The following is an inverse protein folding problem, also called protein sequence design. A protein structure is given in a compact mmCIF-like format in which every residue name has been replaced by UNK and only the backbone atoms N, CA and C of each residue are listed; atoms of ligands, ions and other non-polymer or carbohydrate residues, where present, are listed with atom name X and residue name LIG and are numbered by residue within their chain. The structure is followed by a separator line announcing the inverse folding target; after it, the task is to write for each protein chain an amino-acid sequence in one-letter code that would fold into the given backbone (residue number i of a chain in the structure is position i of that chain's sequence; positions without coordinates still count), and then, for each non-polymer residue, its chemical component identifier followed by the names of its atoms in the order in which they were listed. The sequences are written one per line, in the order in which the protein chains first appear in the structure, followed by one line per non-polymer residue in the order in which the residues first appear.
data_IF_039136464875
#
_entry.id   IF_039136464875
#
_cell.length_a   1.000
_cell.length_b   1.000
_cell.length_c   1.000
_cell.angle_alpha   90.00
_cell.angle_beta   90.00
_cell.angle_gamma   90.00
#
_symmetry.space_group_name_H-M   'P 1'
#
loop_
_entity.id
_entity.type
_entity.pdbx_description
1 polymer ?
#
# COMPACT_ATOMS: atom_id res chain seq x y z
N UNK A 1 -8.55 30.59 -6.60
CA UNK A 1 -7.98 29.64 -6.65
C UNK A 1 -7.89 28.39 -5.81
N UNK A 2 -8.88 27.56 -5.21
CA UNK A 2 -9.53 26.73 -3.96
C UNK A 2 -8.52 25.47 -3.95
N UNK A 3 -7.92 26.20 -2.91
CA UNK A 3 -6.35 25.12 -2.34
C UNK A 3 -7.02 24.11 -1.48
N UNK A 4 -5.85 22.42 -1.42
CA UNK A 4 -6.87 21.56 -0.43
C UNK A 4 -5.66 21.24 0.27
N UNK A 5 -5.60 21.10 1.70
CA UNK A 5 -4.95 20.86 2.63
C UNK A 5 -4.97 19.15 3.36
N UNK A 6 -4.23 18.79 3.75
CA UNK A 6 -3.83 17.71 4.44
C UNK A 6 -4.29 17.81 5.67
N UNK A 7 -5.29 17.11 6.39
CA UNK A 7 -5.61 17.07 7.91
C UNK A 7 -4.51 16.79 8.71
N UNK A 8 -3.96 15.54 8.29
CA UNK A 8 -2.76 14.69 8.75
C UNK A 8 -1.07 15.66 8.89
N UNK A 9 -0.75 16.35 7.94
CA UNK A 9 0.81 16.64 7.86
C UNK A 9 0.77 18.35 7.49
N UNK A 10 -0.84 19.37 7.47
CA UNK A 10 -1.48 20.63 7.38
C UNK A 10 -0.49 20.78 6.16
N UNK A 11 -0.03 20.64 5.44
CA UNK A 11 0.09 21.04 4.06
C UNK A 11 -0.85 21.26 3.02
N UNK A 12 -0.50 22.42 2.14
CA UNK A 12 -1.48 22.64 1.27
C UNK A 12 -0.95 22.36 -0.47
N UNK A 13 -1.29 21.92 -1.51
CA UNK A 13 -1.33 21.36 -2.67
C UNK A 13 -2.44 21.90 -3.31
N UNK A 14 -2.28 22.11 -4.42
CA UNK A 14 -3.55 22.61 -5.67
C UNK A 14 -4.78 22.09 -6.01
N UNK A 15 -5.44 22.65 -6.05
CA UNK A 15 -6.78 21.76 -6.43
C UNK A 15 -7.27 20.69 -6.99
N UNK A 16 -5.91 20.39 -7.87
CA UNK A 16 -6.29 18.59 -8.48
C UNK A 16 -5.55 17.78 -8.01
N UNK A 17 -4.82 17.99 -6.63
CA UNK A 17 -4.35 17.02 -5.62
C UNK A 17 -5.38 16.93 -5.27
N UNK A 18 -5.46 15.57 -4.85
CA UNK A 18 -6.88 14.51 -4.29
C UNK A 18 -6.04 13.86 -3.26
N UNK A 19 -5.43 13.87 -3.23
CA UNK A 19 -4.04 12.53 -2.26
C UNK A 19 -2.98 13.48 -1.50
N UNK A 20 -2.47 13.44 -0.76
CA UNK A 20 -1.61 14.17 0.53
C UNK A 20 -0.40 13.19 -0.22
N UNK A 21 0.87 13.78 -1.42
CA UNK A 21 2.01 13.00 -1.38
C UNK A 21 2.96 12.26 -0.36
N UNK A 22 2.47 12.78 0.72
CA UNK A 22 3.44 12.81 2.09
C UNK A 22 3.03 11.56 2.83
N UNK A 23 1.59 11.50 2.78
CA UNK A 23 1.28 10.46 3.75
C UNK A 23 -0.68 9.47 3.11
N UNK A 24 -0.20 9.77 1.85
CA UNK A 24 -2.24 9.19 0.86
C UNK A 24 -2.94 9.49 1.93
N UNK A 25 -3.38 10.86 2.45
CA UNK A 25 -4.11 11.07 3.15
C UNK A 25 -5.42 11.59 2.38
N UNK A 26 -6.54 11.92 1.82
CA UNK A 26 -7.20 12.66 1.24
C UNK A 26 -7.31 14.39 1.48
N UNK A 27 -6.99 14.88 0.65
CA UNK A 27 -6.99 16.57 1.31
C UNK A 27 -8.16 17.21 0.92
N UNK A 28 -8.70 17.76 2.05
CA UNK A 28 -9.73 18.33 2.38
C UNK A 28 -9.76 19.98 1.89
N UNK A 29 -10.47 20.55 1.73
CA UNK A 29 -10.93 21.92 0.79
C UNK A 29 -10.32 22.77 1.83
N UNK A 30 -9.30 23.96 1.48
CA UNK A 30 -8.68 24.50 2.71
C UNK A 30 -9.84 25.82 3.03
N UNK A 31 -11.00 25.58 4.05
CA UNK A 31 -11.08 26.71 4.57
C UNK A 31 -10.28 27.46 4.84
N UNK A 32 -11.17 29.02 4.77
CA UNK A 32 -10.68 30.13 4.93
C UNK A 32 -10.75 30.60 6.46
N UNK A 33 -9.48 30.62 7.32
CA UNK A 33 -9.71 30.73 8.64
C UNK A 33 -9.73 32.24 9.17
N UNK A 34 -10.90 32.58 9.25
CA UNK A 34 -11.05 34.18 9.78
C UNK A 34 -10.19 34.77 10.53
N UNK A 35 -9.28 35.85 10.47
CA UNK A 35 -8.86 36.56 11.52
C UNK A 35 -9.13 36.29 12.45
N UNK A 36 -8.47 36.00 13.52
CA UNK A 36 -9.08 36.25 15.18
C UNK A 36 -8.53 37.60 15.87
N UNK A 37 -9.67 38.50 15.94
CA UNK A 37 -10.07 39.59 16.50
C UNK A 37 -8.58 39.64 17.72
N UNK A 38 -8.09 41.03 17.90
CA UNK A 38 -7.68 41.28 19.07
C UNK A 38 -8.70 42.27 20.07
N UNK A 39 -7.99 41.52 21.20
CA UNK A 39 -8.80 41.80 22.25
C UNK A 39 -7.44 42.06 23.79
N UNK A 40 -7.65 43.31 24.69
CA UNK A 40 -6.71 43.82 25.22
C UNK A 40 -5.69 43.41 26.43
N UNK A 41 -4.78 44.43 26.33
CA UNK A 41 -3.69 44.14 27.74
C UNK A 41 -4.06 44.37 28.93
N UNK A 42 -3.62 44.01 30.12
CA UNK A 42 -3.60 44.27 31.13
C UNK A 42 -2.94 43.24 31.99
N UNK A 43 -2.26 43.92 32.88
CA UNK A 43 -1.81 43.19 34.32
C UNK A 43 -0.66 42.70 35.06
N UNK A 44 0.67 43.22 34.91
CA UNK A 44 1.30 42.47 35.80
C UNK A 44 1.11 41.76 36.58
N UNK A 45 1.53 40.64 37.34
CA UNK A 45 2.09 40.15 38.80
C UNK A 45 3.00 38.79 38.98
N UNK A 46 4.02 38.72 39.00
CA UNK A 46 5.13 37.75 38.93
C UNK A 46 4.57 36.79 39.75
N UNK A 47 4.48 35.19 39.35
CA UNK A 47 5.02 34.27 40.06
C UNK A 47 5.79 33.26 39.57
N UNK A 48 7.09 33.28 40.26
CA UNK A 48 8.23 31.86 39.64
C UNK A 48 7.81 30.61 40.07
N UNK A 49 7.31 29.97 38.97
CA UNK A 49 7.10 28.78 38.83
C UNK A 49 8.29 28.14 38.35
N UNK A 50 8.86 26.99 39.01
CA UNK A 50 10.23 26.17 38.65
C UNK A 50 10.23 25.46 37.23
N UNK A 51 10.96 25.88 36.26
CA UNK A 51 11.40 25.52 35.42
C UNK A 51 11.15 23.99 35.18
N UNK A 52 10.34 23.90 34.81
CA UNK A 52 10.18 22.07 34.66
C UNK A 52 11.25 21.87 33.65
N UNK A 53 12.06 21.01 33.43
CA UNK A 53 12.67 20.47 32.19
C UNK A 53 12.18 20.54 30.99
N UNK A 54 12.09 21.19 30.03
CA UNK A 54 11.23 20.77 29.05
C UNK A 54 11.34 19.43 28.31
N UNK A 55 10.53 18.43 28.42
CA UNK A 55 10.45 17.15 27.78
C UNK A 55 10.88 17.62 26.75
N UNK A 56 12.12 17.19 26.38
CA UNK A 56 12.22 17.86 24.41
C UNK A 56 11.74 16.34 23.85
N UNK A 57 10.50 16.52 22.67
CA UNK A 57 10.45 15.60 21.87
C UNK A 57 11.01 14.68 21.47
N UNK A 58 11.39 13.78 21.99
CA UNK A 58 12.41 12.67 21.61
C UNK A 58 11.74 12.47 20.12
N UNK A 59 12.65 13.00 19.12
CA UNK A 59 12.43 12.21 17.61
C UNK A 59 12.47 11.23 17.47
N UNK A 60 11.32 10.58 17.29
CA UNK A 60 11.93 8.96 16.36
C UNK A 60 13.10 8.75 15.76
N UNK A 61 14.02 8.13 16.86
CA UNK A 61 15.30 7.98 15.83
C UNK A 61 14.98 6.91 14.59
N UNK A 62 13.96 6.15 14.51
CA UNK A 62 13.50 5.50 13.05
C UNK A 62 13.48 6.38 12.07
N UNK A 63 12.84 7.21 12.41
CA UNK A 63 12.54 8.75 11.47
C UNK A 63 13.98 9.30 11.01
N UNK A 64 14.97 9.33 11.87
CA UNK A 64 16.50 10.29 11.32
C UNK A 64 17.73 9.80 11.26
N UNK A 65 17.59 8.34 10.45
CA UNK A 65 18.83 7.61 9.95
C UNK A 65 19.21 7.69 8.96
N UNK A 66 18.94 8.76 8.02
CA UNK A 66 20.05 9.48 6.97
C UNK A 66 21.20 10.27 7.40
N UNK A 67 22.05 9.17 6.70
CA UNK A 67 23.54 9.67 6.55
C UNK A 67 23.95 8.91 8.29
N UNK A 68 23.74 7.91 8.66
CA UNK A 68 24.06 7.66 9.87
C UNK A 68 24.36 5.98 9.18
N UNK A 69 25.37 4.80 10.38
CA UNK A 69 25.71 4.24 10.11
C UNK A 69 24.85 2.94 10.73
N UNK A 70 24.09 2.58 9.80
CA UNK A 70 23.35 1.52 10.94
C UNK A 70 23.87 -0.37 11.21
N UNK A 71 24.48 -0.50 12.45
CA UNK A 71 24.35 -1.99 13.01
C UNK A 71 26.48 -2.33 12.13
N UNK A 72 26.55 -0.91 11.91
CA UNK A 72 28.30 -1.39 11.43
C UNK A 72 27.83 -1.94 9.98
N UNK A 73 27.05 -2.49 9.54
CA UNK A 73 26.99 -3.00 8.03
C UNK A 73 26.07 -1.72 7.15
N UNK A 74 25.57 -1.19 7.08
CA UNK A 74 25.13 -0.17 6.46
C UNK A 74 25.04 0.87 6.76
N UNK A 75 25.71 1.75 5.55
CA UNK A 75 25.41 3.15 5.36
C UNK A 75 24.47 3.94 4.99
N UNK A 76 23.45 4.36 5.44
CA UNK A 76 21.99 4.90 5.71
C UNK A 76 22.18 6.51 4.56
N UNK A 77 21.51 6.27 3.51
CA UNK A 77 21.84 7.23 2.29
C UNK A 77 20.43 8.53 2.55
N UNK A 78 19.67 8.28 1.75
CA UNK A 78 18.27 8.85 2.15
C UNK A 78 17.05 8.00 2.52
N UNK A 79 15.72 9.28 2.82
CA UNK A 79 14.30 8.12 3.08
C UNK A 79 13.90 8.26 1.73
N UNK A 80 13.75 7.18 1.44
CA UNK A 80 12.62 6.74 0.30
C UNK A 80 10.88 7.18 0.59
N UNK A 81 10.48 6.72 1.94
CA UNK A 81 9.48 6.63 2.03
C UNK A 81 9.41 6.68 3.54
N UNK A 82 7.91 6.44 4.13
CA UNK A 82 7.32 6.94 4.92
C UNK A 82 5.91 6.20 5.07
N UNK A 83 5.45 5.05 6.16
CA UNK A 83 4.52 4.57 6.06
C UNK A 83 3.74 4.77 7.66
N UNK A 84 2.68 4.85 8.37
CA UNK A 84 2.16 5.27 9.38
C UNK A 84 2.65 4.29 10.70
N UNK A 85 3.80 3.88 10.17
CA UNK A 85 4.27 2.84 11.39
C UNK A 85 5.73 2.41 10.95
N UNK A 86 6.92 2.84 9.93
CA UNK A 86 7.79 2.68 9.47
C UNK A 86 8.18 3.61 8.33
N UNK A 87 9.65 3.67 8.32
CA UNK A 87 10.53 4.23 7.44
C UNK A 87 11.18 3.18 6.79
N UNK A 88 11.38 3.64 5.33
CA UNK A 88 12.35 2.99 3.91
C UNK A 88 13.19 4.07 3.94
N UNK A 89 14.58 3.31 4.04
CA UNK A 89 15.76 4.01 3.65
C UNK A 89 16.53 3.30 2.25
N UNK A 90 17.30 3.90 1.52
CA UNK A 90 18.27 4.11 0.62
C UNK A 90 19.23 3.60 1.73
N UNK A 91 20.27 2.42 1.46
CA UNK A 91 21.10 2.17 2.08
C UNK A 91 22.30 1.56 1.47
N UNK A 92 23.69 1.69 1.95
CA UNK A 92 24.67 0.84 0.84
C UNK A 92 25.59 0.02 2.05
N UNK A 93 25.09 -1.47 1.62
CA UNK A 93 26.06 -2.37 2.16
C UNK A 93 27.53 -2.37 2.31
N UNK A 94 28.19 -1.86 3.79
CA UNK A 94 29.70 -1.45 3.52
C UNK A 94 30.88 -2.40 2.90
N UNK A 95 30.04 -3.89 3.51
CA UNK A 95 31.26 -4.91 2.88
C UNK A 95 31.15 -4.94 1.59
N UNK A 96 29.95 -5.47 0.61
CA UNK A 96 29.93 -5.24 -0.65
C UNK A 96 29.68 -4.03 -1.65
N UNK A 97 29.27 -2.94 -0.65
CA UNK A 97 29.05 -1.71 -1.87
C UNK A 97 27.37 -1.98 -2.33
N UNK A 98 26.90 -3.22 -2.15
CA UNK A 98 25.74 -2.87 -2.90
C UNK A 98 24.64 -1.93 -2.54
N UNK A 99 23.60 -1.61 -3.32
CA UNK A 99 22.85 -0.62 -2.63
C UNK A 99 21.70 -1.88 -2.21
N UNK A 100 20.39 -1.60 -1.26
CA UNK A 100 19.42 -2.37 -0.25
C UNK A 100 18.46 -1.44 0.03
N UNK A 101 17.27 -1.51 0.06
CA UNK A 101 16.16 -0.71 0.86
C UNK A 101 15.99 -1.35 2.43
N UNK A 102 16.04 -0.59 3.49
CA UNK A 102 15.90 -0.82 4.87
C UNK A 102 14.88 -0.32 5.57
N UNK A 103 13.33 -1.12 5.73
CA UNK A 103 12.26 -0.79 6.11
C UNK A 103 12.97 -0.99 7.84
N UNK A 104 12.26 0.26 8.30
CA UNK A 104 12.44 0.47 9.87
C UNK A 104 11.58 0.60 10.62
N UNK A 105 10.98 0.12 11.38
CA UNK A 105 9.94 -0.43 12.50
C UNK A 105 9.67 0.96 13.11
N UNK A 106 8.85 1.80 12.95
CA UNK A 106 9.08 2.48 14.57
C UNK A 106 8.70 1.70 16.12
N UNK A 107 9.66 2.23 17.02
CA UNK A 107 9.76 2.34 18.12
C UNK A 107 7.93 1.48 18.69
N UNK A 108 7.09 2.30 18.40
CA UNK A 108 5.78 2.13 18.79
C UNK A 108 5.18 0.87 18.62
N UNK A 109 5.52 0.21 17.36
CA UNK A 109 5.18 -1.33 17.49
C UNK A 109 6.63 -2.28 18.17
N UNK A 110 7.01 -1.90 18.82
CA UNK A 110 8.23 -3.09 19.65
C UNK A 110 7.94 -2.43 21.20
N UNK A 111 6.78 -1.92 20.92
CA UNK A 111 6.75 -1.88 22.77
C UNK A 111 6.01 -3.32 23.65
N UNK A 112 5.62 -4.03 22.66
CA UNK A 112 5.36 -5.54 22.99
C UNK A 112 6.07 -6.94 22.54
N UNK A 113 6.83 -7.22 24.17
CA UNK A 113 7.59 -8.45 23.15
C UNK A 113 7.02 -9.82 22.19
N UNK A 114 5.61 -9.99 22.76
CA UNK A 114 4.82 -10.93 21.78
C UNK A 114 4.29 -10.16 20.29
N UNK A 115 4.23 -9.24 20.18
CA UNK A 115 4.38 -8.79 18.94
C UNK A 115 5.68 -8.69 18.03
N UNK A 116 6.59 -8.43 18.78
CA UNK A 116 8.41 -8.51 18.10
C UNK A 116 8.41 -10.06 17.67
N UNK A 117 8.30 -11.09 18.74
CA UNK A 117 8.19 -12.29 18.13
C UNK A 117 7.78 -12.57 17.16
N UNK A 118 6.53 -12.28 16.77
CA UNK A 118 5.78 -12.56 15.80
C UNK A 118 6.19 -12.35 14.43
N UNK A 119 6.40 -10.86 14.19
CA UNK A 119 6.85 -10.22 13.47
C UNK A 119 8.05 -11.10 13.04
N UNK A 120 9.16 -11.14 13.92
CA UNK A 120 10.24 -12.17 13.96
C UNK A 120 10.27 -13.55 12.62
N UNK A 121 9.03 -13.86 13.49
CA UNK A 121 8.19 -15.41 12.81
C UNK A 121 8.09 -14.77 10.98
N UNK A 122 7.11 -14.29 11.33
CA UNK A 122 6.91 -13.45 10.08
C UNK A 122 7.62 -13.32 8.64
N UNK A 123 8.27 -12.43 9.31
CA UNK A 123 9.67 -11.83 8.47
C UNK A 123 10.54 -13.45 8.43
N UNK A 124 10.47 -14.21 9.11
CA UNK A 124 11.28 -15.54 8.53
C UNK A 124 10.50 -16.45 7.52
N UNK A 125 9.22 -16.55 7.71
CA UNK A 125 8.66 -16.99 6.31
C UNK A 125 8.63 -16.23 5.00
N UNK A 126 8.05 -15.17 5.38
CA UNK A 126 8.64 -13.91 4.03
C UNK A 126 10.55 -13.91 3.30
N UNK A 127 11.11 -14.50 4.32
CA UNK A 127 12.64 -14.54 3.77
C UNK A 127 12.32 -15.65 2.78
N UNK A 128 11.34 -16.79 3.12
CA UNK A 128 11.38 -18.06 1.79
C UNK A 128 10.88 -17.41 0.80
N UNK A 129 10.09 -16.55 0.43
CA UNK A 129 10.03 -16.28 -0.99
C UNK A 129 10.75 -15.53 -1.81
N UNK A 130 11.08 -16.44 -2.63
CA UNK A 130 12.64 -16.26 -3.56
C UNK A 130 11.63 -16.35 -5.27
N UNK A 131 11.06 -15.45 -5.52
CA UNK A 131 10.64 -15.23 -7.26
C UNK A 131 11.07 -13.66 -7.54
N UNK A 132 10.48 -13.52 -8.99
CA UNK A 132 11.16 -12.29 -9.53
C UNK A 132 10.24 -11.16 -9.62
N UNK A 133 8.74 -11.89 -9.11
CA UNK A 133 7.24 -10.81 -9.22
C UNK A 133 7.36 -10.58 -7.61
N UNK A 134 8.42 -11.09 -6.26
CA UNK A 134 8.36 -10.72 -5.24
C UNK A 134 9.56 -9.95 -4.56
N UNK A 135 9.11 -9.22 -3.81
CA UNK A 135 10.41 -8.54 -3.11
C UNK A 135 10.57 -9.45 -1.55
N UNK A 136 12.17 -9.98 -2.24
CA UNK A 136 12.29 -10.72 -0.76
C UNK A 136 13.23 -9.81 -0.22
N UNK A 137 12.70 -10.40 1.24
CA UNK A 137 13.55 -10.01 2.78
C UNK A 137 14.76 -10.79 2.54
N UNK A 138 15.59 -9.79 2.34
CA UNK A 138 17.46 -10.28 2.67
C UNK A 138 17.85 -10.92 3.70
N UNK A 139 16.99 -9.77 5.05
CA UNK A 139 17.50 -9.62 6.48
C UNK A 139 17.04 -9.14 7.08
N UNK A 140 16.21 -9.97 8.29
CA UNK A 140 15.89 -9.25 9.12
C UNK A 140 17.08 -8.37 10.14
N UNK A 141 16.99 -7.85 10.81
CA UNK A 141 17.99 -7.12 11.95
C UNK A 141 17.37 -6.45 13.09
N UNK A 142 18.50 -6.47 14.56
CA UNK A 142 17.82 -5.52 15.43
C UNK A 142 19.14 -4.32 15.94
N UNK A 143 19.12 -3.46 15.64
CA UNK A 143 20.00 -3.03 16.70
C UNK A 143 20.81 -2.82 17.52
N UNK A 144 21.36 -2.35 18.16
CA UNK A 144 21.78 -2.30 19.55
C UNK A 144 20.60 -1.73 20.71
N UNK A 145 20.76 -0.22 20.18
CA UNK A 145 19.30 0.42 20.65
C UNK A 145 17.54 -0.36 20.42
N UNK A 146 17.45 -1.34 19.66
CA UNK A 146 16.42 -2.26 19.97
C UNK A 146 15.50 -1.73 18.40
N UNK A 147 16.32 -1.24 17.40
CA UNK A 147 15.61 -0.68 15.95
C UNK A 147 15.29 -2.05 15.06
N UNK A 148 14.14 -2.27 15.17
CA UNK A 148 13.90 -3.71 14.15
C UNK A 148 14.09 -2.94 12.98
N UNK A 149 14.55 -3.84 11.91
CA UNK A 149 14.77 -3.06 10.46
C UNK A 149 14.83 -4.62 9.85
N UNK A 150 14.63 -4.26 8.73
CA UNK A 150 14.53 -5.60 7.19
C UNK A 150 14.83 -4.91 6.13
N UNK A 151 15.79 -5.66 5.97
CA UNK A 151 16.93 -5.34 4.64
C UNK A 151 16.34 -6.16 3.09
N UNK A 152 16.26 -4.96 2.24
CA UNK A 152 15.67 -5.98 0.86
C UNK A 152 16.65 -5.54 -0.23
N UNK A 153 16.44 -5.87 -1.21
CA UNK A 153 17.08 -5.56 -2.87
C UNK A 153 16.63 -3.85 -3.21
N UNK A 154 17.29 -2.86 -3.60
CA UNK A 154 17.04 -1.83 -3.64
C UNK A 154 16.34 -2.25 -4.91
N UNK A 155 15.09 -1.41 -5.97
CA UNK A 155 14.52 -1.97 -6.51
C UNK A 155 14.55 -0.48 -7.41
N UNK A 156 15.24 -0.46 -8.61
CA UNK A 156 15.21 1.13 -9.21
C UNK A 156 14.55 1.19 -10.17
N UNK A 157 13.25 1.66 -9.61
CA UNK A 157 11.54 1.35 -10.54
C UNK A 157 10.64 2.59 -9.70
N UNK A 158 9.49 2.66 -10.43
CA UNK A 158 8.46 3.46 -9.92
C UNK A 158 7.21 2.60 -9.45
N UNK A 159 6.51 3.02 -8.01
CA UNK A 159 5.22 2.38 -7.72
C UNK A 159 4.36 2.44 -8.73
N UNK A 160 4.05 1.51 -8.52
CA UNK A 160 2.01 1.61 -9.39
C UNK A 160 1.40 2.31 -9.36
N UNK A 161 1.03 2.91 -7.78
CA UNK A 161 0.78 4.40 -7.49
C UNK A 161 0.75 5.79 -7.90
N UNK A 162 2.23 5.74 -8.84
CA UNK A 162 3.08 7.36 -9.03
C UNK A 162 2.54 7.18 -10.21
N UNK A 163 3.08 5.72 -11.00
CA UNK A 163 2.37 5.24 -12.65
C UNK A 163 0.90 5.80 -12.60
N UNK A 164 -0.03 5.51 -11.99
CA UNK A 164 -1.31 5.39 -11.79
C UNK A 164 -1.77 7.25 -12.01
N UNK A 165 -1.12 8.17 -10.78
CA UNK A 165 -1.33 9.79 -10.79
C UNK A 165 -0.50 9.79 -11.77
N UNK A 166 0.89 9.84 -12.50
CA UNK A 166 0.97 10.53 -13.48
C UNK A 166 0.67 10.08 -15.00
N UNK A 167 0.37 8.88 -15.36
CA UNK A 167 0.23 7.90 -16.51
C UNK A 167 -1.87 8.51 -16.81
N UNK A 168 -2.27 8.21 -15.44
CA UNK A 168 -3.64 8.06 -15.24
C UNK A 168 -4.01 6.62 -16.11
N UNK A 169 -5.40 5.78 -16.47
CA UNK A 169 -5.70 4.55 -16.51
C UNK A 169 -4.93 3.90 -17.53
N UNK A 170 -4.20 2.72 -17.56
CA UNK A 170 -3.16 2.02 -18.25
C UNK A 170 -3.98 1.52 -19.66
N UNK A 171 -3.31 1.25 -20.35
CA UNK A 171 -3.95 0.63 -21.89
C UNK A 171 -4.13 -0.88 -21.50
N UNK A 172 -4.57 -1.40 -21.69
CA UNK A 172 -4.92 -2.68 -21.75
C UNK A 172 -3.75 -3.91 -21.93
N UNK A 173 -2.93 -3.96 -22.71
CA UNK A 173 -1.81 -4.82 -23.33
C UNK A 173 -0.64 -4.37 -21.92
N UNK A 174 -0.03 -3.34 -21.49
CA UNK A 174 0.26 -3.07 -20.52
C UNK A 174 -0.42 -3.60 -19.01
N UNK A 175 -1.16 -3.17 -18.71
CA UNK A 175 -2.23 -3.78 -17.75
C UNK A 175 -2.13 -4.90 -17.00
N UNK A 176 -2.81 -5.91 -18.73
CA UNK A 176 -2.89 -6.97 -18.29
C UNK A 176 -0.81 -7.89 -18.25
N UNK A 177 -0.29 -7.12 -18.69
CA UNK A 177 1.29 -7.83 -18.36
C UNK A 177 1.70 -7.39 -16.90
N UNK A 178 1.12 -6.77 -16.26
CA UNK A 178 1.67 -6.02 -14.88
C UNK A 178 1.18 -6.92 -13.84
N UNK A 179 -0.54 -7.38 -14.51
CA UNK A 179 -1.45 -8.15 -13.22
C UNK A 179 -1.18 -9.44 -13.43
N UNK A 180 -0.73 -9.80 -14.81
CA UNK A 180 -0.32 -10.94 -14.57
C UNK A 180 0.91 -11.59 -13.88
N UNK A 181 2.22 -10.56 -13.88
CA UNK A 181 3.34 -11.01 -13.70
C UNK A 181 2.51 -10.86 -12.01
N UNK A 182 1.96 -10.16 -11.44
CA UNK A 182 1.78 -9.50 -9.69
C UNK A 182 0.64 -11.08 -9.38
N UNK A 183 -0.19 -11.49 -10.15
CA UNK A 183 -0.57 -12.84 -10.23
C UNK A 183 0.24 -13.97 -9.78
N UNK A 184 1.43 -14.45 -10.34
CA UNK A 184 2.81 -14.97 -10.46
C UNK A 184 3.19 -15.01 -9.05
N UNK A 185 4.08 -13.58 -8.92
CA UNK A 185 4.23 -13.88 -7.55
C UNK A 185 3.08 -13.93 -6.56
N UNK A 186 1.93 -13.57 -6.78
CA UNK A 186 1.04 -14.07 -5.39
C UNK A 186 0.84 -15.71 -5.41
N UNK A 187 0.75 -16.23 -6.23
CA UNK A 187 0.63 -17.35 -5.80
C UNK A 187 1.73 -18.55 -5.86
N UNK A 188 3.20 -17.93 -6.09
CA UNK A 188 4.29 -18.71 -5.32
C UNK A 188 3.96 -18.34 -3.80
N UNK A 189 3.66 -17.13 -3.29
CA UNK A 189 3.86 -17.15 -2.26
C UNK A 189 2.33 -17.43 -1.22
N UNK A 190 1.60 -17.97 -2.29
CA UNK A 190 -0.06 -18.92 -1.50
C UNK A 190 0.64 -20.30 -1.55
N UNK A 191 1.47 -20.70 -2.64
CA UNK A 191 1.49 -22.40 -2.02
C UNK A 191 3.00 -22.12 -0.77
N UNK A 192 3.40 -21.48 -0.67
CA UNK A 192 3.98 -21.16 0.70
C UNK A 192 3.16 -21.01 2.11
N UNK A 193 1.82 -20.77 1.60
CA UNK A 193 1.09 -20.66 2.86
C UNK A 193 0.89 -19.18 3.22
N UNK A 194 1.58 -18.39 2.67
CA UNK A 194 1.67 -16.85 2.65
C UNK A 194 0.90 -16.07 2.07
N UNK A 195 0.12 -15.06 2.94
CA UNK A 195 -1.66 -14.55 2.36
C UNK A 195 -0.90 -13.02 2.06
N UNK A 196 -0.48 -11.96 1.48
CA UNK A 196 -0.34 -10.59 1.44
C UNK A 196 -1.03 -9.70 2.79
N UNK A 197 -2.05 -9.66 2.30
CA UNK A 197 -3.48 -9.28 3.24
C UNK A 197 -3.25 -8.00 3.08
N UNK A 198 -2.54 -7.15 2.29
CA UNK A 198 -2.36 -5.63 2.28
C UNK A 198 -1.83 -5.07 0.70
N UNK A 199 -2.92 -5.72 -0.02
CA UNK A 199 -2.31 -5.40 -1.16
C UNK A 199 -2.80 -4.50 -1.88
N UNK A 200 -2.29 -3.97 -2.32
CA UNK A 200 -2.76 -2.26 -3.39
C UNK A 200 -1.76 -1.28 -4.57
N UNK A 201 -1.49 -0.51 -4.89
CA UNK A 201 -0.65 0.12 -5.74
C UNK A 201 0.61 0.57 -5.18
N UNK A 202 0.54 0.95 -3.77
CA UNK A 202 2.00 1.45 -2.89
C UNK A 202 2.94 -0.10 -2.64
N UNK A 203 2.33 -1.17 -3.01
CA UNK A 203 2.65 -1.96 -2.70
C UNK A 203 3.36 -3.23 -4.01
N UNK A 204 3.04 -2.31 -5.01
CA UNK A 204 3.64 -3.10 -6.73
C UNK A 204 4.45 -2.04 -7.00
N UNK A 205 5.76 -2.76 -6.95
CA UNK A 205 6.93 -1.69 -7.59
C UNK A 205 7.07 -2.03 -9.30
N UNK A 206 7.30 -1.39 -9.95
CA UNK A 206 7.52 -1.21 -11.47
C UNK A 206 8.74 -0.89 -11.96
N UNK A 207 9.56 -2.13 -12.31
CA UNK A 207 11.05 -1.95 -12.15
C UNK A 207 11.47 -2.03 -14.17
N UNK A 208 11.56 -0.94 -14.96
CA UNK A 208 12.04 -1.05 -15.81
C UNK A 208 13.44 -2.14 -16.25
N UNK A 209 12.90 -3.13 -17.33
CA UNK A 209 13.87 -4.04 -18.20
C UNK A 209 14.53 -3.65 -19.54
N UNK A 210 15.17 -4.29 -19.53
CA UNK A 210 15.83 -4.29 -21.04
C UNK A 210 14.49 -4.40 -21.96
N UNK A 211 14.24 -3.80 -23.21
CA UNK A 211 13.09 -4.21 -24.13
C UNK A 211 11.92 -3.17 -23.92
N UNK A 212 11.98 -2.73 -23.27
CA UNK A 212 10.76 -1.41 -22.44
C UNK A 212 9.74 -1.71 -21.77
N UNK A 213 9.89 -3.01 -21.43
CA UNK A 213 9.14 -3.81 -20.25
C UNK A 213 9.23 -3.15 -18.96
N UNK A 214 8.34 -2.96 -18.17
CA UNK A 214 8.38 -3.53 -16.71
C UNK A 214 7.98 -4.78 -16.01
N UNK A 215 9.22 -5.14 -14.91
CA UNK A 215 9.14 -6.13 -14.39
C UNK A 215 7.70 -5.46 -12.80
N UNK A 216 7.12 -6.00 -12.95
CA UNK A 216 6.00 -5.72 -11.22
C UNK A 216 6.28 -6.80 -10.58
N UNK A 217 6.81 -6.33 -9.46
CA UNK A 217 7.24 -6.87 -8.43
C UNK A 217 6.57 -6.49 -6.62
N UNK A 218 5.72 -7.77 -6.14
CA UNK A 218 4.70 -7.41 -5.06
C UNK A 218 6.21 -7.21 -4.00
N UNK A 219 5.83 -6.17 -3.40
CA UNK A 219 6.84 -5.51 -1.77
C UNK A 219 5.80 -5.82 -0.39
N UNK A 220 6.56 -6.22 0.76
CA UNK A 220 5.72 -6.27 1.93
C UNK A 220 4.43 -7.09 2.24
N UNK A 221 4.83 -8.66 1.34
CA UNK A 221 4.43 -9.69 1.75
C UNK A 221 4.26 -9.83 3.86
N UNK A 222 3.23 -9.71 3.86
CA UNK A 222 2.85 -10.41 5.45
C UNK A 222 3.32 -9.78 6.59
N UNK A 223 3.83 -8.58 7.07
CA UNK A 223 4.57 -7.57 7.97
C UNK A 223 3.66 -7.37 8.66
N UNK A 224 2.68 -6.49 8.04
CA UNK A 224 1.65 -5.73 8.84
C UNK A 224 0.31 -6.95 8.62
N UNK A 225 0.14 -7.26 9.67
CA UNK A 225 -1.56 -7.00 10.76
C UNK A 225 -2.47 -8.57 10.98
N UNK A 226 -1.20 -9.62 11.54
CA UNK A 226 -1.42 -10.51 12.33
C UNK A 226 -2.20 -9.66 13.85
N UNK A 227 -2.13 -8.56 13.89
CA UNK A 227 -2.54 -7.69 15.01
C UNK A 227 -4.19 -7.43 14.68
N UNK A 228 -4.92 -7.73 13.71
CA UNK A 228 -6.37 -7.58 13.38
C UNK A 228 -6.96 -8.52 14.03
N UNK A 229 -6.10 -9.73 14.57
CA UNK A 229 -7.24 -10.85 15.34
C UNK A 229 -6.88 -10.78 16.60
N UNK A 230 -6.75 -9.51 17.15
CA UNK A 230 -6.92 -8.87 18.67
C UNK A 230 -8.38 -7.98 18.85
N UNK A 231 -8.88 -8.54 19.50
CA UNK A 231 -10.22 -8.39 20.07
C UNK A 231 -9.80 -6.92 20.86
N UNK A 232 -8.98 -6.62 20.98
CA UNK A 232 -8.62 -4.89 21.08
C UNK A 232 -9.07 -4.30 19.99
N UNK A 233 -8.92 -4.66 18.85
CA UNK A 233 -8.92 -4.02 17.50
C UNK A 233 -10.42 -3.72 17.05
N UNK A 234 -11.25 -4.61 17.87
CA UNK A 234 -12.61 -4.11 17.26
C UNK A 234 -12.91 -2.93 18.30
N UNK A 235 -12.41 -2.07 18.89
CA UNK A 235 -12.39 -1.27 20.13
C UNK A 235 -12.16 -0.03 19.55
N UNK A 236 -10.80 -0.10 18.33
CA UNK A 236 -10.35 0.81 17.33
C UNK A 236 -11.44 1.55 16.39
N UNK A 237 -11.93 0.34 15.79
CA UNK A 237 -13.26 0.47 14.80
C UNK A 237 -14.64 1.12 15.05
N UNK A 238 -14.26 1.37 17.43
CA UNK A 238 -15.11 2.31 17.35
C UNK A 238 -14.85 3.41 17.82
N UNK A 239 -13.84 3.70 18.08
CA UNK A 239 -13.25 5.11 17.93
C UNK A 239 -12.51 5.98 16.70
N UNK A 240 -13.13 5.20 15.55
CA UNK A 240 -12.68 5.94 14.11
C UNK A 240 -11.49 5.60 13.38
N UNK A 241 -10.51 5.35 14.38
CA UNK A 241 -9.04 5.11 13.85
C UNK A 241 -8.80 3.58 12.98
N UNK A 242 -9.19 3.66 11.69
CA UNK A 242 -8.96 2.68 11.01
C UNK A 242 -7.16 2.47 10.47
N UNK A 243 -6.56 1.66 10.90
CA UNK A 243 -5.02 1.07 10.83
C UNK A 243 -5.03 0.31 9.20
N UNK A 244 -4.77 0.96 8.01
CA UNK A 244 -4.40 0.48 6.65
C UNK A 244 -5.24 1.63 5.88
N UNK A 245 -4.83 0.97 4.57
CA UNK A 245 -5.64 1.56 3.38
C UNK A 245 -7.05 0.37 2.94
N UNK A 246 -8.08 1.31 3.73
CA UNK A 246 -9.30 0.30 3.77
C UNK A 246 -9.70 -0.44 2.74
N UNK A 247 -9.45 0.76 1.44
CA UNK A 247 -10.07 0.69 -0.07
C UNK A 247 -9.85 -0.54 -0.42
N UNK A 248 -8.92 -1.56 -0.42
CA UNK A 248 -8.53 -2.89 -1.09
C UNK A 248 -8.85 -3.54 -0.34
N UNK A 249 -9.33 -4.06 0.96
CA UNK A 249 -9.59 -4.99 1.85
C UNK A 249 -10.73 -5.87 1.49
N UNK A 250 -10.49 -7.29 1.29
CA UNK A 250 -11.81 -8.09 1.23
C UNK A 250 -12.49 -7.71 2.38
N UNK A 251 -14.21 -8.27 2.05
CA UNK A 251 -15.22 -8.73 2.45
C UNK A 251 -14.57 -9.63 4.11
N UNK A 252 -14.29 -10.78 4.15
CA UNK A 252 -13.97 -11.18 4.78
C UNK A 252 -12.63 -10.77 5.97
N UNK A 253 -11.75 -10.00 5.28
CA UNK A 253 -10.80 -9.14 6.05
C UNK A 253 -11.60 -8.22 6.57
N UNK A 254 -12.92 -7.11 6.04
CA UNK A 254 -13.83 -6.62 6.47
C UNK A 254 -14.26 -6.82 7.49
N UNK A 255 -15.01 -7.82 8.22
CA UNK A 255 -16.23 -9.44 8.84
C UNK A 255 -14.54 -9.86 10.14
N UNK A 256 -13.34 -9.63 9.63
CA UNK A 256 -12.59 -10.16 10.43
C UNK A 256 -12.88 -11.86 10.44
N UNK A 257 -12.92 -12.44 9.21
CA UNK A 257 -12.73 -13.73 8.89
C UNK A 257 -11.45 -14.29 8.44
N UNK A 258 -11.04 -15.54 8.74
CA UNK A 258 -10.10 -16.74 8.23
C UNK A 258 -9.86 -15.92 6.71
N UNK A 259 -8.45 -15.46 6.64
CA UNK A 259 -8.15 -14.86 4.89
C UNK A 259 -7.21 -16.24 4.47
N UNK A 260 -7.18 -16.67 3.13
CA UNK A 260 -6.75 -17.39 2.35
C UNK A 260 -6.08 -16.64 1.05
N UNK A 261 -5.23 -16.91 0.17
CA UNK A 261 -4.89 -16.24 -1.06
C UNK A 261 -5.64 -15.69 -1.95
N UNK A 262 -7.41 -16.41 -1.83
CA UNK A 262 -8.38 -15.75 -2.43
C UNK A 262 -8.89 -14.00 -1.74
N UNK A 263 -8.53 -13.87 -0.80
CA UNK A 263 -8.50 -12.48 -0.47
C UNK A 263 -7.20 -11.81 -1.13
N UNK A 264 -6.42 -11.79 -1.72
CA UNK A 264 -5.33 -11.05 -2.04
C UNK A 264 -5.77 -10.88 -3.59
N UNK A 265 -6.28 -12.21 -3.84
CA UNK A 265 -7.40 -12.12 -5.37
C UNK A 265 -8.22 -10.96 -5.73
N UNK A 266 -8.95 -10.88 -4.41
CA UNK A 266 -9.85 -9.91 -4.68
C UNK A 266 -9.61 -8.37 -4.51
N UNK A 267 -8.22 -8.49 -3.52
CA UNK A 267 -7.40 -6.93 -3.44
C UNK A 267 -6.84 -6.89 -5.13
N UNK A 268 -6.46 -7.87 -6.13
CA UNK A 268 -6.01 -7.44 -7.09
C UNK A 268 -7.10 -6.99 -7.71
N UNK A 269 -8.14 -7.74 -8.10
CA UNK A 269 -9.24 -7.28 -8.90
C UNK A 269 -9.87 -5.77 -8.55
N UNK A 270 -9.51 -5.18 -7.45
CA UNK A 270 -10.11 -3.98 -6.83
C UNK A 270 -8.38 -2.77 -7.71
N UNK A 271 -6.98 -3.44 -7.57
CA UNK A 271 -6.15 -2.89 -8.21
C UNK A 271 -6.13 -2.78 -9.56
N UNK A 272 -6.83 -3.85 -10.48
CA UNK A 272 -6.91 -3.98 -11.86
C UNK A 272 -8.18 -2.59 -12.26
N UNK A 273 -9.31 -3.17 -11.31
CA UNK A 273 -10.53 -2.22 -11.95
C UNK A 273 -9.90 -0.32 -11.60
N UNK A 274 -8.97 -0.51 -10.54
CA UNK A 274 -8.55 1.16 -10.37
C UNK A 274 -7.05 1.32 -11.31
N UNK A 275 -6.76 0.28 -12.14
CA UNK A 275 -5.20 0.37 -13.18
C UNK A 275 -6.38 0.92 -14.58
N UNK A 276 -7.60 0.26 -14.56
CA UNK A 276 -7.89 0.70 -15.57
C UNK A 276 -9.04 1.72 -16.12
N UNK A 277 -9.67 2.02 -14.85
CA UNK A 277 -10.52 3.27 -15.04
C UNK A 277 -10.31 4.84 -14.21
N UNK A 278 -8.78 4.97 -13.90
CA UNK A 278 -8.49 5.36 -12.56
C UNK A 278 -9.84 6.06 -11.13
N UNK A 279 -10.66 4.85 -10.85
CA UNK A 279 -11.50 4.78 -9.95
C UNK A 279 -11.81 3.56 -9.43
N UNK A 280 -11.96 3.59 -7.86
CA UNK A 280 -12.77 2.56 -7.34
C UNK A 280 -13.65 1.87 -8.04
N UNK A 281 -14.07 0.55 -7.75
CA UNK A 281 -15.06 -0.36 -8.17
C UNK A 281 -16.47 -0.13 -7.27
N UNK A 282 -16.06 0.23 -5.77
CA UNK A 282 -17.04 0.67 -5.03
C UNK A 282 -16.54 1.69 -4.58
N UNK A 283 -17.84 2.94 -3.70
CA UNK A 283 -17.30 4.39 -3.54
C UNK A 283 -18.47 4.49 -2.62
N UNK A 284 -18.20 5.73 -1.62
CA UNK A 284 -18.58 5.81 -0.09
C UNK A 284 -17.91 7.28 0.36
N UNK A 285 -18.56 7.91 0.84
CA UNK A 285 -18.29 9.65 1.21
C UNK A 285 -16.66 9.61 2.42
N UNK A 286 -17.18 8.52 2.85
CA UNK A 286 -15.82 8.44 4.39
C UNK A 286 -15.08 6.63 3.95
N UNK A 287 -14.19 6.06 4.11
CA UNK A 287 -13.69 4.70 4.76
C UNK A 287 -14.49 3.75 5.29
N UNK A 288 -15.52 4.04 6.37
CA UNK A 288 -17.06 3.19 6.51
C UNK A 288 -17.97 2.91 5.68
N UNK A 289 -18.41 3.73 5.20
CA UNK A 289 -19.63 3.73 4.23
C UNK A 289 -18.83 3.12 2.91
N UNK A 290 -17.07 2.97 2.41
CA UNK A 290 -16.55 2.18 1.66
C UNK A 290 -16.69 0.40 1.99
N UNK A 291 -16.26 0.71 2.98
CA UNK A 291 -16.03 -0.79 3.89
C UNK A 291 -17.87 -1.55 3.70
N UNK A 292 -18.74 -0.74 4.08
CA UNK A 292 -20.19 -1.11 3.86
C UNK A 292 -20.61 -1.66 2.26
N UNK A 293 -19.76 -0.64 1.93
CA UNK A 293 -20.43 -1.02 -0.25
C UNK A 293 -19.68 -2.07 -0.24
N UNK A 294 -18.70 -2.52 -0.12
CA UNK A 294 -17.72 -4.16 0.14
C UNK A 294 -18.62 -4.77 0.16
N UNK A 295 -19.75 -5.06 1.45
CA UNK A 295 -20.38 -6.04 2.03
C UNK A 295 -21.76 -5.93 1.17
N UNK A 296 -22.04 -4.91 0.96
CA UNK A 296 -23.95 -5.00 0.10
C UNK A 296 -23.84 -4.71 -0.90
N UNK A 297 -23.06 -3.57 -1.68
CA UNK A 297 -23.32 -3.25 -3.01
C UNK A 297 -22.31 -4.41 -4.07
N UNK A 298 -22.91 -4.38 -5.51
CA UNK A 298 -22.27 -4.48 -6.50
C UNK A 298 -20.80 -3.53 -7.06
N UNK A 299 -20.29 -4.26 -7.67
CA UNK A 299 -18.97 -3.21 -8.10
C UNK A 299 -19.47 -2.42 -9.66
N UNK A 300 -19.24 -1.83 -9.52
CA UNK A 300 -19.31 -0.48 -10.64
C UNK A 300 -19.12 -1.62 -11.93
N UNK A 301 -19.74 -1.51 -12.92
CA UNK A 301 -19.05 -1.75 -14.06
C UNK A 301 -18.29 -1.06 -15.33
N UNK A 302 -17.34 -2.06 -15.13
CA UNK A 302 -15.95 -1.62 -16.07
C UNK A 302 -16.53 -0.75 -17.35
N UNK A 303 -17.34 -1.53 -18.02
CA UNK A 303 -17.33 -0.82 -19.47
C UNK A 303 -18.10 0.14 -19.99
N UNK A 304 -18.79 0.83 -18.12
CA UNK A 304 -19.79 2.33 -18.00
C UNK A 304 -18.45 3.43 -18.09
N UNK A 305 -17.50 2.65 -17.40
CA UNK A 305 -16.39 4.06 -17.48
C UNK A 305 -15.43 3.94 -18.69
N UNK A 306 -15.10 2.49 -19.29
CA UNK A 306 -14.07 2.46 -19.98
C UNK A 306 -14.96 1.46 -21.22
N UNK A 307 -15.96 2.23 -22.12
CA UNK A 307 -16.74 1.09 -22.91
C UNK A 307 -15.24 0.86 -24.03
N UNK A 308 -14.75 1.07 -24.41
CA UNK A 308 -13.80 0.58 -25.42
C UNK A 308 -12.99 -0.95 -24.74
N UNK A 309 -13.05 -1.34 -23.46
CA UNK A 309 -13.02 -2.55 -22.65
C UNK A 309 -13.44 -3.84 -23.14
N UNK A 310 -12.81 -4.98 -23.65
CA UNK A 310 -13.20 -5.96 -24.08
C UNK A 310 -14.46 -6.54 -22.88
N UNK A 311 -15.52 -6.97 -23.33
CA UNK A 311 -16.50 -7.77 -22.15
C UNK A 311 -15.89 -8.81 -21.33
N UNK A 312 -15.38 -9.88 -22.14
CA UNK A 312 -14.30 -10.58 -21.23
C UNK A 312 -13.13 -10.27 -20.12
N UNK A 313 -12.71 -9.25 -20.14
CA UNK A 313 -12.03 -8.45 -19.01
C UNK A 313 -13.30 -8.36 -17.50
N UNK A 314 -14.33 -7.58 -17.75
CA UNK A 314 -15.33 -7.18 -17.10
C UNK A 314 -15.61 -8.35 -16.04
N UNK A 315 -16.14 -9.41 -17.21
CA UNK A 315 -16.43 -10.86 -16.36
C UNK A 315 -15.36 -11.42 -15.21
N UNK A 316 -13.89 -11.28 -15.82
CA UNK A 316 -12.88 -11.84 -15.24
C UNK A 316 -13.00 -10.93 -13.94
N UNK A 317 -12.66 -9.45 -14.09
CA UNK A 317 -12.76 -8.85 -13.01
C UNK A 317 -13.89 -8.55 -11.29
N UNK A 318 -15.37 -9.14 -12.50
CA UNK A 318 -16.48 -9.19 -11.73
C UNK A 318 -16.22 -10.28 -10.63
N UNK A 319 -15.62 -11.77 -11.19
CA UNK A 319 -15.52 -12.84 -10.33
C UNK A 319 -14.52 -12.29 -9.68
N UNK A 320 -13.36 -11.93 -9.60
CA UNK A 320 -12.24 -11.34 -8.78
C UNK A 320 -13.16 -10.86 -7.84
N UNK A 321 -13.75 -10.01 -8.20
CA UNK A 321 -15.15 -9.41 -6.98
C UNK A 321 -15.76 -9.56 -6.66
N UNK A 322 -16.21 -11.29 -6.59
CA UNK A 322 -17.47 -11.51 -5.41
C UNK A 322 -16.94 -11.75 -4.46
N UNK A 323 -18.47 -11.67 -3.33
CA UNK A 323 -18.51 -11.11 -1.80
C UNK A 323 -18.12 -12.49 -1.22
N UNK A 324 -18.27 -13.70 -1.66
CA UNK A 324 -17.68 -15.04 -1.40
C UNK A 324 -16.65 -15.52 -2.16
N UNK A 325 -15.82 -15.49 -1.08
CA UNK A 325 -14.39 -16.09 -1.61
C UNK A 325 -14.48 -17.20 -2.60
N UNK A 326 -14.88 -18.12 -2.00
CA UNK A 326 -15.73 -19.76 -3.03
C UNK A 326 -16.00 -19.27 -4.48
N UNK A 327 -16.53 -17.89 -4.48
CA UNK A 327 -17.40 -17.58 -5.91
C UNK A 327 -16.19 -17.08 -7.05
N UNK A 328 -14.66 -17.01 -6.27
CA UNK A 328 -13.78 -15.98 -6.73
C UNK A 328 -13.01 -17.17 -7.81
N UNK A 329 -11.57 -16.91 -8.18
CA UNK A 329 -11.03 -17.98 -8.42
C UNK A 329 -10.42 -18.32 -7.36
N UNK A 330 -10.12 -19.75 -7.33
CA UNK A 330 -9.16 -20.48 -7.00
C UNK A 330 -7.80 -20.05 -6.44
N UNK A 331 -7.25 -19.81 -7.65
CA UNK A 331 -5.71 -19.20 -7.47
C UNK A 331 -5.40 -17.96 -8.27
N UNK A 332 -4.40 -17.64 -7.96
CA UNK A 332 -4.03 -16.11 -8.73
C UNK A 332 -3.70 -16.19 -10.17
N UNK A 333 -3.08 -18.11 -10.63
CA UNK A 333 -2.94 -17.96 -12.04
C UNK A 333 -4.11 -18.08 -12.64
N UNK A 334 -5.05 -19.17 -12.07
CA UNK A 334 -6.68 -18.96 -12.62
C UNK A 334 -7.09 -17.63 -13.28
N UNK A 335 -7.00 -16.45 -12.02
CA UNK A 335 -7.32 -14.97 -12.53
C UNK A 335 -6.36 -14.41 -13.68
N UNK A 336 -4.86 -15.06 -13.56
CA UNK A 336 -4.32 -14.13 -14.71
C UNK A 336 -4.43 -14.89 -16.13
N UNK A 337 -4.86 -15.92 -16.13
CA UNK A 337 -5.46 -16.92 -17.48
C UNK A 337 -6.49 -16.00 -17.84
N UNK A 338 -7.86 -15.99 -17.23
CA UNK A 338 -8.92 -15.33 -17.49
C UNK A 338 -8.59 -13.77 -18.14
N UNK A 339 -7.34 -13.15 -17.49
CA UNK A 339 -7.18 -11.69 -17.37
C UNK A 339 -6.56 -12.01 -19.47
N UNK A 340 -5.37 -13.05 -19.20
CA UNK A 340 -4.95 -13.20 -20.63
C UNK A 340 -5.61 -13.02 -21.49
N UNK A 341 -6.66 -14.15 -21.38
CA UNK A 341 -7.86 -14.26 -22.64
C UNK A 341 -8.38 -13.16 -23.20
N UNK A 342 -8.34 -12.24 -22.60
CA UNK A 342 -9.30 -10.98 -22.77
C UNK A 342 -8.59 -10.21 -23.73
N UNK A 343 -7.14 -10.25 -23.59
CA UNK A 343 -6.32 -9.84 -24.46
C UNK A 343 -6.23 -10.02 -26.00
N UNK A 344 -5.65 -11.59 -26.26
CA UNK A 344 -6.09 -12.41 -27.59
C UNK A 344 -7.29 -12.25 -28.22
N UNK A 345 -8.60 -12.47 -27.38
CA UNK A 345 -9.89 -12.45 -28.08
C UNK A 345 -10.06 -11.04 -28.45
N UNK A 346 -9.44 -9.80 -27.47
CA UNK A 346 -9.13 -8.56 -28.31
C UNK A 346 -8.78 -8.04 -29.49
N UNK A 347 -7.29 -9.06 -29.41
CA UNK A 347 -6.52 -8.93 -31.08
C UNK A 347 -7.00 -9.77 -32.17
N UNK A 348 -7.45 -10.86 -32.09
CA UNK A 348 -8.35 -11.09 -32.78
C UNK A 348 -9.71 -10.84 -33.64
N UNK A 349 -10.55 -10.32 -32.49
CA UNK A 349 -11.34 -9.70 -32.99
C UNK A 349 -11.50 -8.26 -33.71
N UNK A 350 -10.00 -7.35 -33.29
CA UNK A 350 -10.01 -5.89 -34.12
C UNK A 350 -9.05 -7.03 -35.48
N UNK A 351 -8.54 -7.36 -35.74
CA UNK A 351 -8.10 -8.75 -36.86
C UNK A 351 -9.19 -8.80 -37.91
N UNK A 352 -10.13 -9.37 -37.03
CA UNK A 352 -11.48 -9.72 -38.09
C UNK A 352 -12.35 -8.09 -38.46
N UNK A 353 -12.36 -7.57 -37.92
CA UNK A 353 -12.98 -6.32 -38.02
C UNK A 353 -12.13 -5.28 -39.12
N UNK A 354 -11.08 -5.02 -39.11
CA UNK A 354 -10.07 -4.89 -39.99
C UNK A 354 -10.12 -5.69 -41.62
N UNK A 355 -10.38 -7.03 -41.95
CA UNK A 355 -10.59 -7.88 -42.67
C UNK A 355 -12.28 -7.83 -43.66
N UNK A 356 -13.04 -7.25 -42.61
CA UNK A 356 -14.08 -7.29 -43.47
C UNK A 356 -14.05 -5.46 -44.38
#
# INVERSE_FOLDING_TARGET
MSERRCPKCASVYPETARFCPRDGTMLVEAQAQGSPAAAPAGGDTAVRTPRTPRSGLRLDRASTLSGQILDLRYQVMKKLGEGGMSYVYLAREVATGAEVAIKVLSPKLATDRSSVERLRREAGLAMRLDHANVCRILRLGESEDGLIYLVMPFLDGELLSDREVRGGPMALGTGIDVLRQVCVGLHHAHELQIVHRDLKPENIMLVPEDGGRDRAVVMDFGLAKERRADPAIAKLTATGIILGTPEFMSPEQIRGRPLDGRSDIYALGIVAFEMFTGKLPFQGRNAQEMMIARLRDRPRQLRHLRPDLPANLEKALARALESSPDARYRTALEFADALTATHEGGLFSRIKEKLK
#
